data_IF_081159520479
#
_entry.id   IF_081159520479
#
_cell.length_a   1.000
_cell.length_b   1.000
_cell.length_c   1.000
_cell.angle_alpha   90.00
_cell.angle_beta   90.00
_cell.angle_gamma   90.00
#
_symmetry.space_group_name_H-M   'P 1'
#
loop_
_entity.id
_entity.type
_entity.pdbx_description
1 polymer ?
#
# COMPACT_ATOMS: atom_id res chain seq x y z
N UNK A 1 -1.52 -9.74 -21.97
CA UNK A 1 -0.96 -8.51 -22.16
C UNK A 1 0.29 -8.21 -21.98
N UNK A 2 1.01 -7.36 -22.30
CA UNK A 2 2.69 -7.23 -21.74
C UNK A 2 2.86 -6.19 -20.78
N UNK A 3 3.11 -7.05 -19.34
CA UNK A 3 3.47 -6.37 -17.70
C UNK A 3 4.24 -4.93 -18.44
N UNK A 4 4.00 -3.79 -17.55
CA UNK A 4 5.43 -2.95 -17.62
C UNK A 4 6.57 -2.96 -16.83
N UNK A 5 5.94 -3.68 -15.24
CA UNK A 5 7.15 -3.91 -14.40
C UNK A 5 6.97 -5.46 -14.25
N UNK A 6 8.26 -6.07 -14.83
CA UNK A 6 8.42 -7.69 -15.04
C UNK A 6 9.13 -8.30 -13.99
N UNK A 7 8.84 -8.92 -12.90
CA UNK A 7 9.62 -9.85 -11.76
C UNK A 7 9.56 -11.24 -12.39
N UNK A 8 10.53 -11.82 -12.68
CA UNK A 8 10.23 -13.19 -13.08
C UNK A 8 11.99 -14.06 -12.00
N UNK A 9 11.39 -14.82 -11.04
CA UNK A 9 12.08 -15.74 -10.38
C UNK A 9 13.00 -15.02 -9.82
N UNK A 10 12.82 -13.93 -9.30
CA UNK A 10 14.20 -13.26 -9.06
C UNK A 10 14.38 -13.30 -7.35
N UNK A 11 15.37 -13.90 -7.67
CA UNK A 11 16.60 -13.97 -6.49
C UNK A 11 17.71 -13.21 -5.84
N UNK A 12 17.47 -12.84 -4.56
CA UNK A 12 18.71 -12.39 -4.34
C UNK A 12 19.19 -12.71 -2.78
N UNK A 13 19.95 -13.70 -2.32
CA UNK A 13 20.17 -13.89 -1.06
C UNK A 13 21.09 -13.29 -0.42
N UNK A 14 21.53 -12.45 1.30
CA UNK A 14 22.38 -12.20 1.89
C UNK A 14 22.40 -12.77 2.72
N UNK A 15 22.61 -13.74 2.47
CA UNK A 15 22.59 -14.94 3.90
C UNK A 15 21.51 -15.29 4.71
N UNK A 16 21.76 -16.13 5.96
CA UNK A 16 20.80 -15.93 7.16
C UNK A 16 19.76 -16.07 7.01
N UNK A 17 18.82 -16.47 5.26
CA UNK A 17 17.70 -16.13 5.61
C UNK A 17 16.70 -14.92 5.39
N UNK A 18 18.09 -13.64 4.40
CA UNK A 18 18.02 -12.78 4.65
C UNK A 18 17.65 -12.35 3.29
N UNK A 19 17.10 -11.37 2.41
CA UNK A 19 16.81 -11.90 0.95
C UNK A 19 15.04 -11.56 0.55
N UNK A 20 15.38 -11.68 -1.23
CA UNK A 20 14.22 -12.17 -1.30
C UNK A 20 14.72 -13.72 -2.51
N UNK A 21 13.24 -14.28 -2.46
CA UNK A 21 13.46 -16.05 -2.85
C UNK A 21 12.24 -16.24 -3.84
N UNK A 22 12.77 -16.49 -5.30
CA UNK A 22 11.62 -16.76 -6.21
C UNK A 22 11.42 -16.06 -6.76
N UNK A 23 10.68 -14.37 -6.38
CA UNK A 23 9.42 -14.00 -6.26
C UNK A 23 9.01 -13.75 -7.92
N UNK A 24 8.09 -13.96 -8.66
CA UNK A 24 7.86 -13.15 -9.91
C UNK A 24 6.17 -12.57 -9.44
N UNK A 25 6.38 -11.21 -10.15
CA UNK A 25 5.56 -10.18 -10.46
C UNK A 25 5.43 -9.43 -11.84
N UNK A 26 4.27 -9.38 -12.19
CA UNK A 26 3.88 -8.71 -13.34
C UNK A 26 2.71 -7.18 -12.97
N UNK A 27 3.24 -5.89 -13.27
CA UNK A 27 2.40 -5.25 -13.03
C UNK A 27 1.71 -4.60 -14.35
N UNK A 28 0.22 -4.28 -14.34
CA UNK A 28 -0.24 -4.08 -16.13
C UNK A 28 0.31 -2.44 -16.19
N UNK A 29 -0.18 -1.80 -17.40
CA UNK A 29 -0.23 -0.29 -17.63
C UNK A 29 -1.50 0.45 -16.82
N UNK A 30 -0.89 1.27 -16.50
CA UNK A 30 -2.24 2.39 -15.48
C UNK A 30 -2.53 1.87 -13.78
N UNK A 31 -1.91 0.50 -13.65
CA UNK A 31 -2.46 -0.18 -12.65
C UNK A 31 -1.37 0.27 -11.60
N UNK A 32 -2.09 0.70 -10.16
CA UNK A 32 -1.30 1.02 -8.78
C UNK A 32 -1.21 -0.29 -8.06
N UNK A 33 -0.25 -1.10 -8.08
CA UNK A 33 0.56 -2.30 -7.14
C UNK A 33 0.66 -1.79 -5.96
N UNK A 34 0.42 -2.64 -5.00
CA UNK A 34 0.93 -2.44 -3.40
C UNK A 34 1.83 -3.65 -3.11
N UNK A 35 2.98 -3.85 -2.34
CA UNK A 35 3.46 -4.43 -1.96
C UNK A 35 3.64 -4.15 -0.57
N UNK A 36 2.85 -5.02 -0.13
CA UNK A 36 2.73 -5.48 1.74
C UNK A 36 3.41 -6.57 2.04
N UNK A 37 3.96 -5.56 3.70
CA UNK A 37 4.52 -6.96 4.55
C UNK A 37 5.21 -6.32 5.69
N UNK A 38 5.70 -7.12 6.53
CA UNK A 38 6.71 -6.31 8.03
C UNK A 38 7.91 -5.87 7.51
N UNK A 39 8.54 -5.21 8.55
CA UNK A 39 9.62 -4.62 8.43
C UNK A 39 10.68 -5.82 7.93
N UNK A 40 11.75 -5.72 7.16
CA UNK A 40 12.43 -6.86 6.62
C UNK A 40 12.13 -7.63 5.78
N UNK A 41 10.87 -7.95 5.28
CA UNK A 41 10.38 -8.64 4.66
C UNK A 41 10.99 -8.93 2.82
N UNK A 42 11.64 -7.46 2.97
CA UNK A 42 12.27 -7.98 0.93
C UNK A 42 11.76 -6.41 0.38
N UNK A 43 10.79 -5.60 0.71
CA UNK A 43 10.06 -4.62 0.00
C UNK A 43 11.30 -3.93 -0.65
N UNK A 44 12.49 -3.11 0.23
CA UNK A 44 13.31 -2.74 0.01
C UNK A 44 14.30 -3.12 -1.29
N UNK A 45 14.34 -4.64 -1.21
CA UNK A 45 15.27 -5.07 -1.96
C UNK A 45 15.08 -5.59 -3.40
N UNK A 46 13.48 -5.12 -3.23
CA UNK A 46 13.07 -5.62 -4.56
C UNK A 46 12.43 -4.28 -5.47
N UNK A 47 12.75 -3.44 -4.63
CA UNK A 47 12.60 -1.40 -5.29
C UNK A 47 14.08 -1.47 -5.78
N UNK A 48 14.61 -2.13 -5.20
CA UNK A 48 16.32 -1.97 -5.36
C UNK A 48 16.69 -2.30 -6.58
N UNK A 49 15.91 -3.75 -7.05
CA UNK A 49 16.28 -5.04 -8.04
C UNK A 49 15.65 -3.77 -9.30
N UNK A 50 14.76 -3.09 -8.92
CA UNK A 50 13.67 -2.83 -10.11
C UNK A 50 14.65 -1.61 -10.66
N UNK A 51 15.28 -0.43 -9.34
CA UNK A 51 16.16 0.35 -9.92
C UNK A 51 17.47 0.50 -10.73
N UNK A 52 17.62 -1.02 -10.35
CA UNK A 52 19.06 -1.35 -10.64
C UNK A 52 20.17 -1.12 -10.07
N UNK A 53 19.89 -1.20 -8.44
CA UNK A 53 21.63 -1.07 -7.40
C UNK A 53 21.63 -2.08 -6.99
N UNK A 54 20.87 -3.21 -7.49
CA UNK A 54 21.45 -4.25 -7.06
C UNK A 54 21.38 -5.20 -8.29
N UNK A 55 22.36 -6.43 -8.38
CA UNK A 55 22.21 -7.20 -9.51
C UNK A 55 21.92 -8.99 -8.58
N UNK A 56 20.68 -9.35 -9.19
CA UNK A 56 20.21 -10.66 -8.76
C UNK A 56 20.66 -11.93 -8.43
N UNK A 57 21.16 -12.99 -7.94
CA UNK A 57 21.81 -13.97 -7.93
C UNK A 57 21.21 -14.76 -9.04
N UNK A 58 19.81 -14.78 -9.16
CA UNK A 58 19.31 -15.44 -9.90
C UNK A 58 18.01 -14.93 -10.02
N UNK A 59 17.23 -15.05 -11.69
CA UNK A 59 16.37 -14.49 -12.71
C UNK A 59 16.39 -12.85 -13.14
N UNK A 60 15.46 -12.38 -13.51
CA UNK A 60 15.50 -11.10 -14.28
C UNK A 60 14.44 -9.96 -13.65
N UNK A 61 14.54 -8.93 -13.42
CA UNK A 61 13.43 -7.75 -13.69
C UNK A 61 13.32 -6.96 -14.23
N UNK A 62 12.28 -6.47 -15.15
CA UNK A 62 12.32 -5.63 -16.53
C UNK A 62 11.46 -4.48 -16.15
N UNK A 63 11.44 -3.27 -16.83
CA UNK A 63 10.83 -2.25 -16.45
C UNK A 63 10.37 -1.78 -18.27
N UNK A 64 8.97 -1.63 -18.74
CA UNK A 64 8.96 -1.12 -20.52
C UNK A 64 10.24 -2.10 -21.14
N UNK A 65 10.03 -3.47 -20.86
CA UNK A 65 10.87 -4.80 -21.62
C UNK A 65 12.25 -4.30 -21.32
N UNK A 66 12.68 -3.39 -20.90
CA UNK A 66 14.00 -2.98 -20.50
C UNK A 66 15.10 -3.81 -19.23
N UNK A 67 15.58 -4.58 -19.25
CA UNK A 67 16.41 -5.57 -18.41
C UNK A 67 16.78 -4.16 -17.26
N UNK A 68 16.39 -4.56 -16.38
CA UNK A 68 16.70 -3.70 -14.86
C UNK A 68 18.15 -3.30 -14.54
N UNK A 69 19.15 -4.20 -14.84
CA UNK A 69 20.47 -4.39 -14.48
C UNK A 69 21.29 -3.80 -15.53
N UNK A 70 21.02 -4.25 -16.65
CA UNK A 70 21.70 -4.02 -18.17
C UNK A 70 21.74 -2.73 -18.36
N UNK A 71 20.21 -2.14 -18.20
CA UNK A 71 19.98 -1.07 -18.98
C UNK A 71 19.06 0.22 -17.44
N UNK A 72 20.14 0.39 -16.51
CA UNK A 72 19.64 1.15 -15.18
C UNK A 72 19.97 2.26 -15.46
N UNK A 73 20.95 2.83 -16.02
CA UNK A 73 20.94 4.06 -16.18
C UNK A 73 19.56 5.24 -17.20
N UNK A 74 19.02 3.95 -18.41
CA UNK A 74 17.95 4.53 -18.91
C UNK A 74 16.47 4.76 -17.95
N UNK A 75 16.34 3.60 -17.20
CA UNK A 75 15.72 3.26 -16.35
C UNK A 75 15.37 4.13 -15.78
N UNK A 76 16.64 4.70 -14.77
CA UNK A 76 16.56 5.92 -13.50
C UNK A 76 16.49 7.17 -14.47
N UNK A 77 16.04 7.27 -15.54
CA UNK A 77 15.88 8.61 -16.08
C UNK A 77 14.21 8.48 -16.76
N UNK A 78 13.57 7.12 -16.43
CA UNK A 78 12.34 7.26 -17.32
C UNK A 78 11.34 7.12 -15.94
N UNK A 79 11.94 6.89 -14.69
CA UNK A 79 10.69 6.40 -14.18
C UNK A 79 11.27 7.23 -12.44
N UNK A 80 10.06 7.51 -11.73
CA UNK A 80 10.03 8.38 -10.61
C UNK A 80 10.19 7.48 -9.42
N UNK A 81 11.23 7.67 -8.63
CA UNK A 81 11.23 7.20 -7.12
C UNK A 81 11.87 7.73 -5.90
N UNK A 82 11.16 6.98 -5.26
CA UNK A 82 11.01 7.39 -3.69
C UNK A 82 11.77 6.16 -3.34
N UNK A 83 13.01 6.01 -2.46
CA UNK A 83 13.60 5.76 -1.61
C UNK A 83 12.99 5.59 -0.30
N UNK A 84 13.12 3.76 0.40
CA UNK A 84 13.06 3.58 1.72
C UNK A 84 13.77 4.83 2.77
N UNK A 85 15.13 4.90 2.46
CA UNK A 85 16.02 5.66 3.13
C UNK A 85 16.24 6.99 2.35
N UNK A 86 15.94 8.33 3.02
CA UNK A 86 15.94 9.25 2.13
C UNK A 86 17.03 10.08 2.74
N UNK A 87 17.87 10.34 1.27
CA UNK A 87 19.39 10.88 1.34
C UNK A 87 19.38 12.00 0.59
N UNK A 88 19.56 13.30 0.51
CA UNK A 88 19.47 14.25 -0.35
C UNK A 88 21.52 14.61 -0.42
N UNK A 89 21.97 14.94 -1.47
CA UNK A 89 23.24 16.03 -1.69
C UNK A 89 23.18 16.71 -1.01
N UNK A 90 24.59 17.70 -0.74
CA UNK A 90 24.66 18.34 -0.52
C UNK A 90 24.08 19.64 -1.13
N UNK A 91 22.98 19.93 -1.20
CA UNK A 91 22.37 21.48 -1.26
C UNK A 91 22.09 22.43 -0.55
N UNK A 92 21.81 23.48 -0.97
CA UNK A 92 21.63 24.60 0.82
C UNK A 92 20.09 24.16 1.10
N UNK A 93 18.78 24.13 0.11
CA UNK A 93 17.44 23.96 0.57
C UNK A 93 16.78 22.74 -0.15
N UNK A 94 15.96 22.65 -0.08
CA UNK A 94 14.48 21.56 -0.84
C UNK A 94 14.54 22.35 -1.98
N UNK A 95 14.27 23.78 -2.58
CA UNK A 95 14.29 24.52 -3.89
C UNK A 95 15.65 24.48 -4.58
N UNK A 96 16.44 24.40 -3.84
CA UNK A 96 18.07 24.01 -4.42
C UNK A 96 18.19 22.25 -5.38
N UNK A 97 17.50 21.62 -4.75
CA UNK A 97 17.72 20.49 -5.01
C UNK A 97 17.04 20.21 -6.13
N UNK A 98 15.48 21.05 -6.03
CA UNK A 98 14.60 20.74 -7.29
C UNK A 98 14.82 21.48 -8.51
N UNK A 99 16.10 22.32 -8.21
CA UNK A 99 16.02 22.86 -9.54
C UNK A 99 17.40 22.51 -9.67
N UNK A 100 18.00 21.56 -9.04
CA UNK A 100 19.45 20.66 -9.88
C UNK A 100 18.61 19.26 -10.27
N UNK A 101 17.85 19.00 -10.13
CA UNK A 101 17.40 18.01 -10.31
C UNK A 101 16.50 18.17 -12.06
N UNK A 102 16.13 19.22 -11.79
CA UNK A 102 14.74 19.77 -12.92
C UNK A 102 16.12 19.83 -14.24
N UNK A 103 17.10 20.78 -14.04
CA UNK A 103 18.58 20.15 -14.52
C UNK A 103 18.96 19.07 -14.90
N UNK A 104 18.53 18.67 -14.58
CA UNK A 104 19.80 17.27 -14.85
C UNK A 104 18.37 16.39 -15.64
N UNK A 105 17.32 16.35 -15.17
CA UNK A 105 16.39 15.70 -16.24
C UNK A 105 15.91 16.73 -17.37
N UNK A 106 16.55 17.41 -17.39
CA UNK A 106 16.27 18.60 -18.27
C UNK A 106 14.27 19.33 -18.65
N UNK A 107 13.96 19.50 -17.07
CA UNK A 107 13.09 19.75 -17.17
C UNK A 107 13.03 21.05 -17.67
N UNK A 108 12.17 22.02 -17.84
CA UNK A 108 12.18 23.33 -18.22
C UNK A 108 10.39 24.04 -17.60
N UNK A 109 9.86 23.12 -16.91
CA UNK A 109 8.69 23.83 -16.48
C UNK A 109 8.72 23.34 -15.44
N UNK A 110 8.44 23.92 -13.85
CA UNK A 110 8.22 23.64 -12.52
C UNK A 110 7.20 23.95 -12.08
N UNK A 111 5.60 24.01 -12.66
CA UNK A 111 4.70 23.84 -12.55
C UNK A 111 4.01 23.24 -11.59
N UNK A 112 4.42 22.09 -12.09
CA UNK A 112 3.62 21.00 -11.01
C UNK A 112 4.40 20.67 -10.12
N UNK A 113 6.07 20.97 -9.94
CA UNK A 113 6.72 21.18 -8.48
C UNK A 113 5.82 21.91 -7.52
N UNK A 114 5.39 22.92 -8.19
CA UNK A 114 4.68 24.07 -6.92
C UNK A 114 3.57 23.93 -6.89
N UNK A 115 2.77 22.88 -7.90
CA UNK A 115 1.13 22.41 -7.65
C UNK A 115 1.63 20.93 -5.89
N UNK A 116 2.50 20.56 -6.55
CA UNK A 116 2.46 19.52 -5.37
C UNK A 116 3.37 19.37 -4.03
N UNK A 117 4.25 20.88 -4.22
CA UNK A 117 4.26 21.70 -2.42
C UNK A 117 3.60 22.38 -2.48
N UNK A 118 2.21 22.62 -3.15
CA UNK A 118 1.20 23.29 -2.26
C UNK A 118 0.11 22.23 -1.35
N UNK A 119 0.37 21.24 -2.28
CA UNK A 119 -0.47 20.36 -2.00
C UNK A 119 -0.08 18.89 -0.89
N UNK A 120 1.38 19.31 -0.35
CA UNK A 120 1.59 18.59 0.18
C UNK A 120 2.38 19.71 1.55
N UNK A 121 1.84 20.76 1.62
CA UNK A 121 2.48 21.72 2.59
C UNK A 121 3.88 22.08 2.68
N UNK A 122 4.42 21.82 1.70
CA UNK A 122 6.09 22.07 1.90
C UNK A 122 6.33 22.92 1.88
N UNK A 123 6.96 23.94 2.82
CA UNK A 123 8.23 24.81 2.77
C UNK A 123 9.72 24.24 2.28
N UNK A 124 9.72 24.20 0.51
CA UNK A 124 11.44 23.86 0.18
C UNK A 124 12.50 25.06 0.02
N UNK A 125 12.33 26.24 0.88
CA UNK A 125 12.65 26.98 1.24
C UNK A 125 13.70 26.68 2.19
N UNK A 126 13.49 25.75 3.08
CA UNK A 126 13.95 25.51 4.18
C UNK A 126 15.65 24.67 3.88
N UNK A 127 16.50 24.78 4.57
CA UNK A 127 17.87 23.82 4.73
C UNK A 127 17.31 22.64 4.78
N UNK A 128 17.82 21.54 3.55
CA UNK A 128 17.48 20.25 3.96
C UNK A 128 18.30 19.69 5.26
N UNK A 129 19.43 20.09 5.24
CA UNK A 129 19.87 19.64 6.49
C UNK A 129 19.37 19.73 7.98
N UNK A 130 18.37 21.16 7.70
CA UNK A 130 17.56 21.08 9.37
C UNK A 130 15.60 20.54 9.02
N UNK A 131 15.72 20.14 8.24
CA UNK A 131 14.42 19.98 7.75
C UNK A 131 14.04 18.17 8.62
N UNK A 132 12.87 18.52 9.43
CA UNK A 132 12.27 17.43 9.96
C UNK A 132 12.51 16.13 8.85
N UNK A 133 11.50 14.68 9.65
CA UNK A 133 11.52 13.58 8.78
C UNK A 133 10.46 13.86 7.80
N UNK A 134 9.24 14.43 8.29
CA UNK A 134 8.11 14.54 7.43
C UNK A 134 8.50 15.49 5.98
N UNK A 135 9.25 16.43 6.80
CA UNK A 135 9.37 17.30 5.42
C UNK A 135 10.56 16.96 4.30
N UNK A 136 11.38 15.92 5.13
CA UNK A 136 12.36 15.08 4.02
C UNK A 136 11.42 14.33 3.26
N UNK A 137 10.52 13.77 3.61
CA UNK A 137 9.52 12.74 3.05
C UNK A 137 8.92 13.39 1.88
N UNK A 138 8.03 14.53 2.43
CA UNK A 138 7.75 15.41 1.60
C UNK A 138 8.60 16.28 0.30
N UNK A 139 9.55 15.93 0.26
CA UNK A 139 10.61 16.26 -0.66
C UNK A 139 10.73 15.44 -1.53
N UNK A 140 10.83 14.48 -1.33
CA UNK A 140 11.10 12.94 -1.92
C UNK A 140 10.17 12.61 -2.65
N UNK A 141 9.12 13.18 -2.31
CA UNK A 141 7.58 12.98 -3.38
C UNK A 141 7.39 14.07 -4.14
N UNK A 142 7.89 15.27 -4.19
CA UNK A 142 7.91 16.21 -4.57
C UNK A 142 8.83 15.89 -5.73
N UNK A 143 10.16 15.58 -5.55
CA UNK A 143 11.17 14.96 -6.51
C UNK A 143 10.55 13.82 -7.65
N UNK A 144 10.04 12.64 -6.77
CA UNK A 144 9.47 11.76 -7.82
C UNK A 144 8.82 11.90 -8.82
N UNK A 145 7.82 12.90 -7.96
CA UNK A 145 6.57 12.97 -9.05
C UNK A 145 7.01 14.11 -10.22
N UNK A 146 7.99 15.16 -9.57
CA UNK A 146 7.76 15.92 -10.85
C UNK A 146 8.62 16.19 -12.09
N UNK A 147 9.06 14.77 -12.36
CA UNK A 147 9.87 14.41 -13.49
C UNK A 147 8.36 13.94 -14.44
N UNK A 148 7.16 13.93 -14.16
CA UNK A 148 5.91 13.33 -14.88
C UNK A 148 6.18 12.31 -15.66
N UNK A 149 6.94 10.99 -14.70
CA UNK A 149 7.17 9.63 -15.19
C UNK A 149 5.91 9.09 -15.64
N UNK A 150 6.05 8.10 -16.63
CA UNK A 150 4.92 7.46 -16.67
C UNK A 150 4.82 6.06 -15.25
N UNK A 151 5.74 6.15 -14.87
CA UNK A 151 6.32 4.58 -13.80
C UNK A 151 6.87 5.27 -12.84
N UNK A 152 5.99 5.09 -11.81
CA UNK A 152 6.77 5.61 -10.37
C UNK A 152 6.79 4.33 -9.31
N UNK A 153 8.03 3.95 -8.76
CA UNK A 153 8.31 3.32 -7.62
C UNK A 153 8.64 3.91 -6.21
N UNK A 154 8.00 3.40 -5.41
CA UNK A 154 7.85 4.29 -4.23
C UNK A 154 7.55 3.58 -3.06
N UNK A 155 8.87 3.45 -2.50
CA UNK A 155 9.37 2.88 -1.27
C UNK A 155 8.97 3.45 -0.21
N UNK A 156 7.79 3.02 0.79
CA UNK A 156 7.58 3.76 2.19
C UNK A 156 6.91 4.87 1.92
N UNK A 157 6.22 5.59 0.63
CA UNK A 157 6.19 6.79 0.66
C UNK A 157 5.54 7.71 1.42
N UNK A 158 4.97 7.02 3.16
CA UNK A 158 4.15 7.95 3.68
C UNK A 158 4.71 7.83 5.00
N UNK A 159 5.66 7.12 5.19
CA UNK A 159 6.81 7.27 5.96
C UNK A 159 7.22 8.48 6.82
N UNK A 160 6.40 8.48 7.86
CA UNK A 160 6.97 10.13 8.90
C UNK A 160 5.90 11.07 8.11
N UNK A 161 4.81 11.00 7.77
CA UNK A 161 3.81 12.14 7.39
C UNK A 161 2.66 11.75 8.71
N UNK A 162 2.17 12.53 9.02
CA UNK A 162 0.51 13.03 9.65
C UNK A 162 -0.26 12.24 8.47
N UNK A 163 -1.30 12.41 9.33
CA UNK A 163 -2.90 11.61 8.82
C UNK A 163 -3.21 12.43 7.54
N UNK A 164 -2.88 13.95 7.71
CA UNK A 164 -3.36 14.89 6.85
C UNK A 164 -2.58 14.52 5.44
N UNK A 165 -1.44 14.62 5.76
CA UNK A 165 -0.47 14.60 4.39
C UNK A 165 -0.47 12.91 3.63
N UNK A 166 -0.94 12.07 4.81
CA UNK A 166 -0.76 10.85 4.11
C UNK A 166 -2.12 10.89 3.26
N UNK A 167 -3.14 11.29 3.71
CA UNK A 167 -4.68 11.68 2.43
C UNK A 167 -4.44 12.41 1.26
N UNK A 168 -3.78 13.71 1.70
CA UNK A 168 -3.05 14.34 0.67
C UNK A 168 -2.01 13.90 -0.99
N UNK A 169 -1.09 12.69 -0.11
CA UNK A 169 -0.45 11.93 -0.57
C UNK A 169 -1.30 10.84 -1.70
N UNK A 170 -2.28 10.45 -1.09
CA UNK A 170 -3.74 8.98 -1.41
C UNK A 170 -4.22 10.11 -2.48
N UNK A 171 -4.40 11.01 -2.29
CA UNK A 171 -5.33 11.95 -3.30
C UNK A 171 -4.21 12.37 -4.51
N UNK A 172 -3.08 12.75 -4.09
CA UNK A 172 -2.35 12.87 -5.44
C UNK A 172 -1.61 11.32 -6.12
N UNK A 173 -1.76 10.31 -5.81
CA UNK A 173 -1.11 9.00 -6.35
C UNK A 173 -2.71 8.60 -7.22
N UNK A 174 -3.97 8.98 -6.94
CA UNK A 174 -5.58 8.59 -7.64
C UNK A 174 -5.27 9.91 -8.45
N UNK A 175 -4.99 10.96 -8.58
CA UNK A 175 -5.08 11.78 -9.42
C UNK A 175 -3.82 11.38 -10.46
N UNK A 176 -2.24 10.60 -10.52
CA UNK A 176 -1.57 9.76 -10.98
C UNK A 176 -2.02 9.13 -11.89
N UNK A 177 -2.92 8.10 -10.95
CA UNK A 177 -3.67 7.12 -11.38
C UNK A 177 -4.51 7.23 -12.61
N UNK A 178 -5.09 8.12 -12.91
CA UNK A 178 -6.02 8.64 -13.28
C UNK A 178 -5.85 9.45 -14.54
N UNK A 179 -4.38 9.68 -14.57
CA UNK A 179 -3.27 10.30 -15.75
C UNK A 179 -3.19 8.76 -16.71
N UNK A 180 -3.28 7.47 -15.99
CA UNK A 180 -2.92 6.82 -16.84
C UNK A 180 -0.97 5.92 -16.30
N UNK A 181 -1.11 6.30 -15.14
CA UNK A 181 0.56 6.05 -14.94
C UNK A 181 0.59 5.10 -13.63
N UNK A 182 1.39 3.66 -14.31
CA UNK A 182 2.10 2.47 -13.41
C UNK A 182 2.41 2.99 -12.21
N UNK A 183 2.06 2.34 -10.97
CA UNK A 183 2.51 2.65 -9.90
C UNK A 183 2.80 1.53 -9.11
N UNK A 184 4.66 1.65 -8.75
CA UNK A 184 4.58 0.20 -7.60
C UNK A 184 4.88 1.39 -6.39
N UNK A 185 3.75 0.14 -5.21
CA UNK A 185 4.20 1.33 -4.15
C UNK A 185 4.34 0.18 -3.13
N UNK A 186 5.27 0.60 -2.09
CA UNK A 186 5.56 -0.89 -0.73
C UNK A 186 4.64 0.49 0.15
N UNK A 187 4.41 -0.49 1.18
CA UNK A 187 3.98 -0.08 2.63
C UNK A 187 3.45 -1.40 3.63
N UNK A 188 3.85 -1.06 4.64
CA UNK A 188 3.19 -1.67 6.13
C UNK A 188 2.04 -0.90 6.56
N UNK A 189 1.59 0.21 6.15
CA UNK A 189 0.35 0.50 6.45
C UNK A 189 -1.03 0.37 5.29
N UNK A 190 -2.03 -0.81 5.89
CA UNK A 190 -2.87 -0.99 5.16
C UNK A 190 -3.98 -0.70 4.95
N UNK A 191 -4.37 0.14 5.12
CA UNK A 191 -5.32 1.36 4.83
C UNK A 191 -5.16 2.21 3.78
N UNK A 192 -3.45 3.08 3.77
CA UNK A 192 -3.28 3.20 2.52
C UNK A 192 -3.60 2.22 0.91
N UNK A 193 -3.20 1.28 1.10
CA UNK A 193 -2.92 0.36 -0.16
C UNK A 193 -4.86 0.02 -0.37
N UNK A 194 -5.56 0.05 1.08
CA UNK A 194 -6.68 -0.04 0.14
C UNK A 194 -7.69 1.10 -0.14
N UNK A 195 -7.43 2.11 -0.06
CA UNK A 195 -7.66 3.00 -1.37
C UNK A 195 -7.11 3.78 -2.49
N UNK A 196 -5.66 2.94 -2.66
CA UNK A 196 -5.16 3.33 -3.84
C UNK A 196 -5.19 2.34 -4.46
N UNK A 197 -4.53 0.95 -4.11
CA UNK A 197 -4.05 -0.06 -5.27
C UNK A 197 -5.24 -0.49 -5.79
N UNK A 198 -4.84 -1.42 -7.11
CA UNK A 198 -5.90 -2.36 -7.54
C UNK A 198 -5.50 -3.55 -6.70
N UNK A 199 -4.19 -4.32 -7.19
CA UNK A 199 -3.88 -5.48 -6.38
C UNK A 199 -2.80 -4.84 -5.31
N UNK A 200 -2.69 -6.15 -4.07
CA UNK A 200 -1.59 -6.04 -3.31
C UNK A 200 -1.18 -7.59 -3.63
N UNK A 201 0.11 -7.63 -3.33
CA UNK A 201 1.21 -8.41 -3.17
C UNK A 201 1.83 -8.59 -1.42
N UNK A 202 1.26 -9.69 -0.75
CA UNK A 202 1.97 -9.73 0.43
C UNK A 202 3.11 -10.81 0.57
N UNK A 203 4.07 -9.86 0.95
CA UNK A 203 5.86 -10.54 1.02
C UNK A 203 5.67 -11.30 2.46
N UNK A 204 6.39 -12.23 2.60
CA UNK A 204 6.77 -12.33 3.76
C UNK A 204 8.10 -12.89 3.48
N UNK A 205 9.38 -13.22 4.33
CA UNK A 205 10.39 -13.57 4.52
C UNK A 205 11.39 -14.01 2.92
N UNK A 206 11.21 -12.93 2.31
CA UNK A 206 11.23 -12.74 0.82
C UNK A 206 10.68 -13.52 -0.23
N UNK A 207 9.31 -13.83 0.58
CA UNK A 207 8.58 -14.56 -0.55
C UNK A 207 7.50 -13.72 -0.59
N UNK A 208 6.57 -13.88 -2.28
CA UNK A 208 5.31 -13.25 -2.53
C UNK A 208 4.51 -14.69 -1.59
N UNK A 209 3.64 -14.80 -0.71
CA UNK A 209 2.87 -15.74 -0.27
C UNK A 209 1.52 -15.85 -0.82
N UNK A 210 1.17 -14.17 -1.22
CA UNK A 210 -0.79 -13.85 -1.45
C UNK A 210 -0.47 -12.72 -2.59
N UNK A 211 -1.54 -12.52 -3.42
CA UNK A 211 -2.12 -11.65 -4.39
C UNK A 211 -3.52 -11.19 -4.19
N UNK A 212 -3.94 -10.44 -3.74
CA UNK A 212 -5.12 -9.69 -3.78
C UNK A 212 -5.83 -8.71 -4.10
N UNK A 213 -6.62 -9.04 -5.28
CA UNK A 213 -7.00 -7.90 -5.79
C UNK A 213 -8.16 -7.36 -5.37
N UNK A 214 -8.34 -5.83 -5.15
CA UNK A 214 -8.82 -4.94 -3.98
C UNK A 214 -10.19 -4.59 -4.58
N UNK A 215 -10.44 -5.50 -5.61
CA UNK A 215 -12.21 -5.44 -5.62
C UNK A 215 -12.52 -6.42 -4.69
N UNK A 216 -11.95 -7.66 -4.64
CA UNK A 216 -12.44 -8.70 -3.71
C UNK A 216 -12.65 -7.81 -1.98
N UNK A 217 -11.64 -7.38 -1.66
CA UNK A 217 -11.69 -6.46 -0.44
C UNK A 217 -13.02 -5.35 -0.03
N UNK A 218 -13.03 -4.59 -1.61
CA UNK A 218 -13.65 -3.66 -1.77
C UNK A 218 -15.38 -4.30 -1.57
N UNK A 219 -15.24 -5.63 -2.74
CA UNK A 219 -16.58 -6.29 -3.14
C UNK A 219 -17.38 -7.34 -1.80
N UNK A 220 -16.19 -8.10 -1.10
CA UNK A 220 -16.65 -8.53 -0.20
C UNK A 220 -18.06 -7.87 0.80
N UNK A 221 -18.66 -7.04 0.15
CA UNK A 221 -19.72 -6.30 0.73
C UNK A 221 -21.06 -7.39 0.82
N UNK A 222 -20.84 -8.15 -0.15
CA UNK A 222 -21.97 -9.45 -0.04
C UNK A 222 -22.13 -10.39 1.21
N UNK A 223 -20.95 -9.67 2.10
CA UNK A 223 -21.47 -10.89 3.82
C UNK A 223 -20.91 -9.90 4.19
N UNK A 224 -21.46 -9.59 5.57
CA UNK A 224 -21.26 -8.19 6.48
C UNK A 224 -20.99 -9.17 7.87
N UNK A 225 -20.25 -8.55 8.43
CA UNK A 225 -19.99 -9.19 10.02
C UNK A 225 -20.23 -7.83 10.74
N UNK A 226 -21.42 -8.57 11.90
CA UNK A 226 -22.09 -7.62 12.78
C UNK A 226 -21.87 -7.78 14.11
N UNK A 227 -21.19 -7.39 14.97
CA UNK A 227 -21.22 -7.31 16.56
C UNK A 227 -22.17 -7.01 16.88
N UNK A 228 -22.84 -7.40 17.82
CA UNK A 228 -24.19 -7.19 18.49
C UNK A 228 -24.19 -7.07 20.24
N UNK A 229 -24.46 -6.42 21.03
CA UNK A 229 -24.25 -6.30 22.54
C UNK A 229 -25.63 -6.17 22.94
N UNK A 230 -25.99 -7.20 23.46
CA UNK A 230 -27.82 -6.94 24.37
C UNK A 230 -27.76 -6.54 25.64
N UNK A 231 -28.45 -5.72 26.05
CA UNK A 231 -28.21 -5.27 27.51
C UNK A 231 -29.20 -6.25 28.41
N UNK A 232 -29.50 -7.05 28.20
CA UNK A 232 -30.22 -8.60 28.75
C UNK A 232 -29.80 -9.55 28.04
N UNK A 233 -30.03 -10.74 29.17
CA UNK A 233 -29.25 -12.20 28.85
C UNK A 233 -30.86 -12.99 27.94
N UNK A 234 -31.72 -12.50 28.30
CA UNK A 234 -33.12 -12.87 27.42
C UNK A 234 -33.31 -12.64 26.01
N UNK A 235 -33.19 -11.11 25.80
CA UNK A 235 -32.64 -11.15 24.02
C UNK A 235 -31.32 -11.72 23.60
N UNK A 236 -30.36 -11.62 24.17
CA UNK A 236 -28.84 -12.16 24.15
C UNK A 236 -29.68 -14.15 23.27
N UNK A 237 -30.04 -14.68 24.97
CA UNK A 237 -30.56 -16.24 24.02
C UNK A 237 -31.63 -16.16 23.38
N UNK A 238 -32.39 -15.46 22.89
CA UNK A 238 -33.79 -15.37 21.78
C UNK A 238 -32.33 -15.01 20.47
N UNK A 239 -31.71 -14.62 20.49
CA UNK A 239 -30.69 -13.71 19.37
C UNK A 239 -30.40 -15.33 18.89
N UNK A 240 -29.74 -16.00 19.61
CA UNK A 240 -29.08 -16.99 19.58
C UNK A 240 -29.55 -18.07 19.08
N UNK A 241 -31.10 -18.29 19.20
CA UNK A 241 -31.95 -19.39 19.05
C UNK A 241 -32.22 -19.11 17.18
N UNK A 242 -31.96 -18.21 16.63
CA UNK A 242 -32.23 -17.98 15.34
C UNK A 242 -31.13 -18.69 14.43
N UNK A 243 -31.59 -18.59 13.26
CA UNK A 243 -30.41 -19.33 12.49
C UNK A 243 -29.81 -18.00 11.56
N UNK A 244 -29.32 -17.43 12.39
CA UNK A 244 -27.97 -16.77 12.51
C UNK A 244 -26.40 -17.44 11.86
N UNK A 245 -25.64 -16.89 10.99
CA UNK A 245 -24.38 -17.77 10.91
C UNK A 245 -23.29 -16.91 11.71
N UNK A 246 -23.41 -17.53 13.36
CA UNK A 246 -22.71 -17.04 14.00
C UNK A 246 -20.97 -17.76 14.20
N UNK A 247 -20.02 -16.70 14.13
CA UNK A 247 -18.90 -16.69 13.78
C UNK A 247 -17.96 -16.27 15.21
N UNK A 248 -19.13 -15.88 16.70
CA UNK A 248 -18.19 -15.16 17.75
C UNK A 248 -18.93 -15.42 18.82
N UNK A 249 -18.85 -15.87 20.20
CA UNK A 249 -19.86 -15.24 21.13
C UNK A 249 -18.70 -14.62 21.91
N UNK A 250 -19.59 -13.92 23.19
CA UNK A 250 -18.40 -13.51 25.00
C UNK A 250 -19.91 -13.34 25.35
N UNK A 251 -19.83 -14.78 26.07
CA UNK A 251 -21.18 -15.14 26.78
C UNK A 251 -21.44 -14.01 28.09
N UNK A 252 -19.79 -13.36 28.69
CA UNK A 252 -19.84 -12.50 29.83
C UNK A 252 -20.65 -11.17 29.59
N UNK A 253 -20.54 -10.75 28.46
CA UNK A 253 -20.86 -9.37 27.95
C UNK A 253 -22.21 -9.29 26.84
N UNK A 254 -23.18 -10.62 26.91
CA UNK A 254 -24.33 -10.63 26.50
C UNK A 254 -23.96 -10.26 24.66
N UNK A 255 -23.16 -10.34 23.97
CA UNK A 255 -22.21 -10.71 23.02
C UNK A 255 -21.81 -11.24 22.06
N UNK A 256 -22.54 -11.30 20.57
CA UNK A 256 -22.72 -12.23 19.51
C UNK A 256 -21.70 -11.32 18.45
N UNK A 257 -20.90 -12.11 17.59
CA UNK A 257 -20.82 -11.85 16.20
C UNK A 257 -21.10 -12.58 15.24
N UNK A 258 -21.68 -12.35 13.98
CA UNK A 258 -22.91 -12.85 13.03
C UNK A 258 -21.81 -12.41 11.40
N UNK A 259 -22.02 -13.60 10.97
CA UNK A 259 -22.03 -13.25 9.10
C UNK A 259 -23.35 -13.37 8.44
N UNK A 260 -23.15 -12.55 8.01
CA UNK A 260 -24.49 -12.28 7.12
C UNK A 260 -24.59 -11.72 6.00
N UNK A 261 -25.56 -12.47 4.60
CA UNK A 261 -25.49 -11.47 3.42
C UNK A 261 -26.39 -10.68 3.86
N UNK A 262 -25.80 -9.45 2.11
CA UNK A 262 -26.45 -8.12 2.25
C UNK A 262 -27.80 -8.59 2.14
N UNK A 263 -28.29 -9.03 1.27
CA UNK A 263 -29.66 -9.99 1.09
C UNK A 263 -30.95 -9.71 2.54
N UNK A 264 -30.01 -10.19 3.28
CA UNK A 264 -30.33 -10.87 5.03
C UNK A 264 -30.42 -9.35 5.87
N UNK A 265 -30.07 -8.50 5.70
CA UNK A 265 -29.57 -7.43 6.63
C UNK A 265 -30.95 -6.50 6.87
N UNK A 266 -31.95 -6.74 6.02
CA UNK A 266 -33.41 -6.11 6.37
C UNK A 266 -33.80 -6.82 7.42
N UNK A 267 -34.00 -8.30 7.44
CA UNK A 267 -34.58 -9.16 8.29
C UNK A 267 -33.59 -8.94 9.46
N UNK A 268 -32.58 -8.83 9.44
CA UNK A 268 -31.69 -8.71 10.59
C UNK A 268 -31.76 -7.66 11.53
N UNK A 269 -32.21 -6.43 10.84
CA UNK A 269 -32.67 -4.81 11.28
C UNK A 269 -33.54 -5.08 11.85
N UNK A 270 -35.17 -5.85 11.37
CA UNK A 270 -36.35 -5.75 11.84
C UNK A 270 -36.18 -7.17 13.05
N UNK A 271 -35.72 -7.85 13.43
CA UNK A 271 -35.39 -8.88 14.08
C UNK A 271 -35.01 -7.97 15.37
N UNK A 272 -33.97 -6.91 15.15
CA UNK A 272 -33.19 -6.30 15.92
C UNK A 272 -33.69 -5.31 16.85
N UNK A 273 -34.82 -4.75 16.17
CA UNK A 273 -36.09 -3.71 16.17
C UNK A 273 -37.02 -3.70 17.39
N UNK A 274 -36.70 -5.19 18.03
CA UNK A 274 -37.76 -5.37 18.91
C UNK A 274 -37.00 -6.19 20.39
N UNK A 275 -35.57 -5.85 20.19
CA UNK A 275 -34.88 -6.65 21.00
C UNK A 275 -33.94 -4.76 21.77
N UNK A 276 -33.68 -5.27 23.15
CA UNK A 276 -32.58 -4.54 24.07
C UNK A 276 -31.43 -4.38 23.31
N UNK A 277 -30.88 -3.99 22.55
CA UNK A 277 -29.59 -3.80 21.96
C UNK A 277 -28.64 -2.65 22.82
N UNK A 278 -27.19 -3.04 23.69
CA UNK A 278 -26.96 -1.87 23.84
C UNK A 278 -25.82 -1.78 23.23
N UNK A 279 -25.43 -2.02 22.05
CA UNK A 279 -24.63 -1.73 20.68
C UNK A 279 -25.00 -2.69 19.95
N UNK A 280 -24.31 -1.89 18.52
CA UNK A 280 -24.08 -2.39 17.57
C UNK A 280 -22.97 -1.93 16.71
N UNK A 281 -22.35 -2.91 15.62
CA UNK A 281 -20.79 -2.33 15.41
C UNK A 281 -21.06 -3.30 13.98
N UNK A 282 -20.42 -2.65 13.10
CA UNK A 282 -20.45 -3.09 11.64
C UNK A 282 -18.69 -3.47 11.43
N UNK A 283 -18.54 -4.75 11.42
CA UNK A 283 -16.95 -5.04 11.20
C UNK A 283 -16.32 -5.04 9.60
N UNK A 284 -15.97 -3.92 8.88
CA UNK A 284 -15.44 -4.24 7.74
C UNK A 284 -14.58 -6.08 7.56
N UNK A 285 -14.83 -5.87 6.22
CA UNK A 285 -13.49 -7.35 5.85
C UNK A 285 -12.55 -6.08 5.45
N UNK A 286 -11.29 -5.68 5.71
CA UNK A 286 -9.88 -5.23 5.37
C UNK A 286 -8.92 -5.90 4.98
N UNK A 287 -7.92 -5.36 4.32
CA UNK A 287 -7.02 -5.84 3.83
C UNK A 287 -5.74 -6.60 4.97
N UNK A 288 -6.01 -5.55 6.30
CA UNK A 288 -5.01 -6.16 7.27
C UNK A 288 -6.16 -7.26 7.72
N UNK A 289 -7.12 -7.54 7.70
CA UNK A 289 -8.14 -8.51 8.11
C UNK A 289 -7.73 -9.91 7.44
N UNK A 290 -7.38 -9.61 5.94
CA UNK A 290 -7.28 -10.20 4.66
C UNK A 290 -5.59 -10.92 5.13
N UNK A 291 -4.58 -10.09 5.40
CA UNK A 291 -3.30 -10.25 5.61
C UNK A 291 -3.10 -11.17 6.37
N UNK A 292 -3.66 -11.18 8.00
CA UNK A 292 -3.39 -11.82 9.12
C UNK A 292 -3.96 -13.06 8.73
N UNK A 293 -5.23 -13.20 8.32
CA UNK A 293 -5.47 -14.81 8.26
C UNK A 293 -4.53 -15.32 7.34
N UNK A 294 -4.05 -14.52 5.97
CA UNK A 294 -2.98 -15.49 5.29
C UNK A 294 -2.03 -15.75 6.38
N UNK A 295 -1.29 -14.67 6.60
CA UNK A 295 -0.07 -14.80 7.58
C UNK A 295 0.07 -16.26 8.13
N UNK A 296 -0.75 -16.19 9.40
CA UNK A 296 -1.03 -17.26 10.28
C UNK A 296 -0.80 -18.41 9.72
N UNK A 297 -2.04 -18.85 8.73
CA UNK A 297 -1.65 -20.00 7.99
C UNK A 297 -0.64 -20.54 7.47
N UNK A 298 0.60 -19.77 7.14
CA UNK A 298 1.83 -19.74 7.01
C UNK A 298 2.86 -20.18 7.52
N UNK A 299 2.31 -20.01 9.67
CA UNK A 299 2.97 -20.29 10.05
C UNK A 299 2.72 -22.02 10.78
N UNK A 300 1.40 -22.22 10.50
CA UNK A 300 1.08 -23.78 10.71
C UNK A 300 1.19 -24.89 9.58
N UNK A 301 1.97 -24.35 8.61
CA UNK A 301 2.53 -25.55 7.35
C UNK A 301 3.93 -25.57 7.63
#
# INVERSE_FOLDING_TARGET
MEHVIKIDNLTKDFGEGRGVFGVSLGIEEGEVFGLAGINGSGKTTLMRHLMGFLRPDSGSSAIKGMDCWTSAETIKKSVGYIPGEISFPDTKSGMDFFKLQAEYMGLADMSFSDELMRKLDLDATAKLKRMSKGMKQKTAIVNALMTDSDVLLLDEPTTGLDPLMQKAFSDIISAEKKKGKTIFMSSHLFGEMEHTCDRVAFLKDGHIIHIVDMSTIRGNEHVKEYRIEFNDNEDYANFLSRSFNVIGKKDEYSQVSISIPDADIGSLFHILSVMDIRYISHKPYTLEACFSEIYNKTEVA
#
